data_IF_805215484680
#
_entry.id   IF_805215484680
#
_cell.length_a   1.000
_cell.length_b   1.000
_cell.length_c   1.000
_cell.angle_alpha   90.00
_cell.angle_beta   90.00
_cell.angle_gamma   90.00
#
_symmetry.space_group_name_H-M   'P 1'
#
loop_
_entity.id
_entity.type
_entity.pdbx_description
1 polymer ?
#
# COMPACT_ATOMS: atom_id res chain seq x y z
N UNK A 1 15.84 -22.44 -3.45
CA UNK A 1 17.11 -21.99 -3.92
C UNK A 1 16.58 -20.28 -4.87
N UNK A 2 15.76 -20.55 -5.94
CA UNK A 2 15.68 -19.38 -6.98
C UNK A 2 15.10 -18.40 -6.50
N UNK A 3 13.33 -18.82 -5.51
CA UNK A 3 13.31 -17.91 -5.26
C UNK A 3 13.86 -16.82 -3.72
N UNK A 4 15.46 -17.43 -3.41
CA UNK A 4 15.74 -16.84 -2.50
C UNK A 4 16.70 -15.73 -2.49
N UNK A 5 17.71 -15.99 -3.71
CA UNK A 5 19.40 -16.09 -4.07
C UNK A 5 19.06 -16.16 -5.38
N UNK A 6 18.19 -16.46 -6.41
CA UNK A 6 18.58 -15.72 -8.03
C UNK A 6 19.24 -14.46 -7.86
N UNK A 7 20.03 -13.98 -8.78
CA UNK A 7 20.16 -12.54 -8.54
C UNK A 7 19.13 -12.19 -9.47
N UNK A 8 18.27 -13.01 -10.81
CA UNK A 8 17.46 -12.43 -11.57
C UNK A 8 16.07 -11.91 -10.79
N UNK A 9 15.51 -10.46 -10.69
CA UNK A 9 13.76 -10.60 -10.09
C UNK A 9 13.03 -11.26 -10.34
N UNK A 10 12.86 -11.31 -11.74
CA UNK A 10 12.16 -11.94 -12.50
C UNK A 10 11.90 -13.34 -12.18
N UNK A 11 13.19 -13.91 -11.95
CA UNK A 11 12.80 -15.19 -11.57
C UNK A 11 12.86 -15.48 -10.36
N UNK A 12 13.00 -14.42 -8.97
CA UNK A 12 12.74 -14.62 -7.86
C UNK A 12 11.13 -14.43 -7.61
N UNK A 13 10.35 -13.52 -9.03
CA UNK A 13 9.26 -13.24 -8.82
C UNK A 13 8.26 -14.13 -9.04
N UNK A 14 9.06 -14.91 -10.18
CA UNK A 14 7.91 -16.03 -11.21
C UNK A 14 8.10 -17.30 -10.10
N UNK A 15 9.46 -17.19 -9.61
CA UNK A 15 9.30 -18.25 -8.32
C UNK A 15 8.14 -18.42 -7.56
N UNK A 16 8.44 -17.14 -6.86
CA UNK A 16 7.04 -16.69 -5.64
C UNK A 16 5.87 -17.39 -5.92
N UNK A 17 5.34 -16.69 -7.17
CA UNK A 17 4.09 -17.59 -8.05
C UNK A 17 3.58 -19.10 -8.11
N UNK A 18 4.72 -19.39 -8.58
CA UNK A 18 4.82 -20.76 -8.83
C UNK A 18 4.88 -21.54 -7.75
N UNK A 19 5.34 -21.16 -6.41
CA UNK A 19 5.29 -21.60 -4.99
C UNK A 19 4.16 -21.58 -4.39
N UNK A 20 3.60 -20.49 -4.53
CA UNK A 20 1.99 -20.07 -3.87
C UNK A 20 1.13 -21.30 -4.84
N UNK A 21 1.27 -21.33 -6.04
CA UNK A 21 0.27 -22.23 -6.57
C UNK A 21 0.66 -23.88 -6.33
N UNK A 22 2.11 -23.89 -6.25
CA UNK A 22 1.67 -25.82 -6.19
C UNK A 22 1.86 -25.90 -4.59
N UNK A 23 2.22 -25.07 -3.81
CA UNK A 23 2.94 -25.54 -2.66
C UNK A 23 2.24 -24.69 -0.96
N UNK A 24 0.68 -23.89 -2.09
CA UNK A 24 0.30 -23.31 -0.10
C UNK A 24 0.27 -23.67 1.01
N UNK A 25 0.17 -24.81 1.04
CA UNK A 25 -0.55 -25.70 1.82
C UNK A 25 0.83 -26.27 2.92
N UNK A 26 2.25 -25.97 2.20
CA UNK A 26 3.18 -26.10 3.16
C UNK A 26 3.84 -25.40 4.13
N UNK A 27 4.26 -26.03 5.03
CA UNK A 27 4.69 -25.34 5.83
C UNK A 27 6.41 -23.80 5.71
N UNK A 28 6.38 -23.04 6.40
CA UNK A 28 7.17 -22.08 5.96
C UNK A 28 7.32 -21.12 4.71
N UNK A 29 5.72 -21.25 4.02
CA UNK A 29 5.48 -20.91 3.17
C UNK A 29 5.30 -19.45 3.11
N UNK A 30 4.38 -19.28 3.94
CA UNK A 30 3.89 -17.81 4.56
C UNK A 30 5.23 -16.92 5.09
N UNK A 31 6.05 -18.01 5.88
CA UNK A 31 7.28 -17.08 6.36
C UNK A 31 8.40 -16.47 5.19
N UNK A 32 8.83 -17.63 4.26
CA UNK A 32 9.50 -17.07 3.32
C UNK A 32 8.78 -16.13 2.18
N UNK A 33 7.42 -15.91 2.34
CA UNK A 33 6.45 -14.86 1.07
C UNK A 33 7.20 -13.45 2.64
N UNK A 34 6.65 -13.38 3.60
CA UNK A 34 7.17 -12.56 4.45
C UNK A 34 8.78 -11.92 4.81
N UNK A 35 9.45 -12.66 4.54
CA UNK A 35 10.74 -12.16 4.61
C UNK A 35 10.75 -11.43 3.15
N UNK A 36 10.47 -11.95 2.23
CA UNK A 36 10.61 -11.34 0.88
C UNK A 36 10.02 -10.48 0.52
N UNK A 37 8.77 -10.21 1.41
CA UNK A 37 8.01 -8.83 1.46
C UNK A 37 9.24 -7.31 2.18
N UNK A 38 9.53 -8.22 3.05
CA UNK A 38 10.34 -7.29 4.03
C UNK A 38 11.70 -6.88 3.24
N UNK A 39 12.36 -7.60 2.88
CA UNK A 39 13.82 -8.20 3.00
C UNK A 39 14.34 -8.32 1.17
N UNK A 40 13.54 -8.47 0.26
CA UNK A 40 14.02 -8.61 -0.92
C UNK A 40 14.51 -7.29 -1.70
N UNK A 41 15.60 -7.11 -2.05
CA UNK A 41 16.50 -5.78 -2.66
C UNK A 41 15.35 -5.17 -3.89
N UNK A 42 14.59 -6.15 -4.35
CA UNK A 42 13.57 -6.03 -5.90
C UNK A 42 12.45 -5.79 -5.43
N UNK A 43 11.59 -4.17 -5.35
CA UNK A 43 10.12 -3.56 -5.02
C UNK A 43 9.46 -4.20 -5.96
N UNK A 44 9.53 -5.37 -7.37
CA UNK A 44 8.39 -6.25 -7.69
C UNK A 44 8.30 -7.66 -6.85
N UNK A 45 9.22 -7.91 -6.23
CA UNK A 45 9.07 -9.32 -5.85
C UNK A 45 9.19 -8.65 -4.22
N UNK A 46 9.20 -7.68 -3.44
CA UNK A 46 8.49 -6.85 -2.67
C UNK A 46 7.09 -6.90 -2.50
N UNK A 47 6.62 -6.82 -3.67
CA UNK A 47 4.95 -6.40 -4.32
C UNK A 47 3.83 -7.85 -4.60
N UNK A 48 4.95 -8.22 -4.84
CA UNK A 48 4.03 -9.65 -5.46
C UNK A 48 4.23 -10.71 -3.88
N UNK A 49 5.27 -10.48 -3.04
CA UNK A 49 5.06 -11.18 -1.74
C UNK A 49 3.54 -10.64 -1.28
N UNK A 50 3.36 -9.11 -1.17
CA UNK A 50 2.31 -8.40 -0.57
C UNK A 50 1.30 -9.05 -0.93
N UNK A 51 1.02 -8.80 -1.78
CA UNK A 51 -0.17 -9.37 -3.33
C UNK A 51 -0.49 -11.10 -2.36
N UNK A 52 0.41 -11.35 -2.77
CA UNK A 52 0.08 -13.36 -2.45
C UNK A 52 -0.15 -13.73 -0.89
N UNK A 53 0.57 -13.33 -0.17
CA UNK A 53 0.34 -12.67 1.33
C UNK A 53 -1.47 -12.79 1.34
N UNK A 54 -1.97 -11.46 1.10
CA UNK A 54 -3.11 -11.25 1.06
C UNK A 54 -4.05 -11.91 0.50
N UNK A 55 -3.76 -12.50 -0.32
CA UNK A 55 -4.41 -13.54 -1.49
C UNK A 55 -4.42 -15.15 -0.63
N UNK A 56 -3.56 -15.17 0.15
CA UNK A 56 -3.39 -16.63 0.70
C UNK A 56 -3.64 -16.75 1.95
N UNK A 57 -3.85 -15.79 2.73
CA UNK A 57 -3.18 -15.73 4.14
C UNK A 57 -3.82 -14.54 4.98
N UNK A 58 -4.86 -14.14 4.39
CA UNK A 58 -5.30 -12.69 4.67
C UNK A 58 -5.64 -12.57 6.32
N UNK A 59 -5.99 -13.82 7.05
CA UNK A 59 -6.47 -13.82 8.03
C UNK A 59 -5.28 -14.50 9.12
N UNK A 60 -4.34 -14.70 8.54
CA UNK A 60 -3.43 -15.35 9.58
C UNK A 60 -2.69 -13.85 10.24
N UNK A 61 -2.18 -14.58 11.75
CA UNK A 61 -1.69 -12.89 12.55
C UNK A 61 -0.48 -12.12 11.85
N UNK A 62 -0.56 -11.46 12.30
CA UNK A 62 0.82 -10.18 11.88
C UNK A 62 0.66 -9.60 10.37
N UNK A 63 -0.17 -10.37 9.42
CA UNK A 63 -0.43 -9.70 8.32
C UNK A 63 -0.35 -8.22 7.97
N UNK A 64 -1.58 -7.86 8.79
CA UNK A 64 -2.20 -6.79 8.91
C UNK A 64 -1.06 -5.45 9.20
N UNK A 65 -0.10 -5.71 10.47
CA UNK A 65 1.07 -4.74 10.83
C UNK A 65 1.97 -5.12 9.99
N UNK A 66 2.37 -6.30 9.09
CA UNK A 66 3.36 -6.61 8.27
C UNK A 66 2.98 -5.40 7.00
N UNK A 67 1.54 -5.12 6.10
CA UNK A 67 1.31 -4.32 5.57
C UNK A 67 1.20 -2.78 5.93
N UNK A 68 0.89 -2.48 7.54
CA UNK A 68 1.64 -0.96 8.03
C UNK A 68 2.61 -0.93 7.70
N UNK A 69 3.53 -1.65 8.02
CA UNK A 69 4.85 -1.45 8.30
C UNK A 69 5.71 -1.41 6.72
N UNK A 70 5.08 -1.92 5.65
CA UNK A 70 5.53 -1.52 4.15
C UNK A 70 4.94 -0.58 3.99
N UNK A 71 3.08 -0.32 4.03
CA UNK A 71 2.86 1.35 3.71
C UNK A 71 3.51 2.89 4.43
N UNK A 72 4.41 2.49 5.42
CA UNK A 72 5.11 3.32 6.15
C UNK A 72 6.65 3.68 5.79
N UNK A 73 7.50 2.27 5.53
CA UNK A 73 8.65 2.76 5.48
C UNK A 73 8.82 2.17 4.52
N UNK A 74 8.55 1.08 3.30
CA UNK A 74 8.86 0.62 2.30
C UNK A 74 9.79 1.78 1.34
N UNK A 75 10.79 1.57 0.76
CA UNK A 75 11.68 2.92 -0.25
C UNK A 75 10.68 2.83 -1.31
N UNK A 76 10.35 1.75 -1.80
CA UNK A 76 9.51 2.48 -3.35
C UNK A 76 8.03 2.40 -2.94
N UNK A 77 7.88 3.81 -3.89
CA UNK A 77 6.00 3.67 -3.68
C UNK A 77 5.43 2.65 -4.19
N UNK A 78 5.13 2.03 -5.01
CA UNK A 78 4.52 0.69 -5.40
C UNK A 78 4.21 -0.20 -4.49
N UNK A 79 5.69 -0.64 -3.28
CA UNK A 79 5.17 -1.39 -2.26
C UNK A 79 4.09 -0.82 -1.25
N UNK A 80 4.36 0.76 -1.58
CA UNK A 80 3.46 1.53 -0.15
C UNK A 80 1.70 1.03 -0.48
N UNK A 81 1.96 1.66 -2.03
CA UNK A 81 0.79 1.41 -2.71
C UNK A 81 0.07 0.27 -3.01
N UNK A 82 0.88 -0.85 -3.05
CA UNK A 82 0.06 -2.31 -2.81
C UNK A 82 -0.52 -2.61 -1.42
N UNK A 83 0.20 -1.93 -0.14
CA UNK A 83 0.13 -2.28 0.98
C UNK A 83 -1.49 -1.30 1.46
N UNK A 84 -1.28 -0.03 1.10
CA UNK A 84 -2.42 0.72 1.24
C UNK A 84 -3.30 0.39 0.63
N UNK A 85 -3.53 0.15 -0.98
CA UNK A 85 -4.71 -0.63 -1.43
C UNK A 85 -5.33 -1.90 -0.53
N UNK A 86 -4.52 -2.83 -0.34
CA UNK A 86 -4.88 -3.96 0.31
C UNK A 86 -5.20 -3.83 1.76
N UNK A 87 -5.31 -2.76 2.74
CA UNK A 87 -5.38 -1.62 3.69
C UNK A 87 -6.68 -1.69 3.16
N UNK A 88 -6.81 -0.39 2.82
CA UNK A 88 -8.10 0.10 2.57
C UNK A 88 -9.64 -1.11 1.59
N UNK A 89 -8.87 -2.09 0.88
CA UNK A 89 -9.94 -3.01 0.87
C UNK A 89 -10.47 -4.06 1.89
N UNK A 90 -9.64 -4.53 2.81
CA UNK A 90 -9.27 -5.62 4.07
C UNK A 90 -9.32 -5.19 5.02
N UNK A 91 -9.17 -4.14 5.16
CA UNK A 91 -9.18 -3.56 6.73
C UNK A 91 -10.01 -2.60 7.00
N UNK A 92 -10.35 -1.48 6.38
CA UNK A 92 -10.31 -0.40 6.21
C UNK A 92 -11.59 0.05 7.80
N UNK A 93 -12.28 -1.08 8.48
CA UNK A 93 -12.92 -0.71 10.03
C UNK A 93 -12.07 -1.35 10.87
N UNK A 94 -10.42 -1.57 11.01
CA UNK A 94 -9.72 -1.88 11.90
C UNK A 94 -9.40 -0.74 12.92
N UNK A 95 -8.67 -1.02 14.00
CA UNK A 95 -8.22 -0.19 14.74
C UNK A 95 -6.74 0.79 14.36
N UNK A 96 -7.07 1.93 14.27
CA UNK A 96 -5.90 2.77 13.71
C UNK A 96 -5.56 2.87 12.54
N UNK A 97 -6.35 2.64 11.80
CA UNK A 97 -6.53 2.57 9.82
C UNK A 97 -6.41 3.90 9.32
N UNK A 98 -7.79 4.76 10.03
CA UNK A 98 -8.32 6.32 9.94
C UNK A 98 -6.52 6.68 10.11
N UNK A 99 -5.94 6.76 11.29
CA UNK A 99 -4.79 7.27 11.96
C UNK A 99 -3.53 6.78 10.84
N UNK A 100 -3.19 6.13 10.58
CA UNK A 100 -2.62 5.52 9.25
C UNK A 100 -2.35 6.31 8.40
N UNK A 101 -3.73 5.68 7.38
CA UNK A 101 -4.13 6.70 6.43
C UNK A 101 -3.97 8.02 6.31
N UNK A 102 -4.12 8.69 7.15
CA UNK A 102 -4.35 10.61 7.56
C UNK A 102 -2.38 10.22 7.99
N UNK A 103 -1.77 10.04 8.42
CA UNK A 103 -0.83 10.26 8.71
C UNK A 103 0.18 10.05 7.27
N UNK A 104 -0.47 9.19 6.33
CA UNK A 104 0.54 8.92 5.17
C UNK A 104 0.19 9.76 4.25
N UNK A 105 -1.10 10.22 4.13
CA UNK A 105 -1.67 11.46 3.17
C UNK A 105 -1.04 12.99 4.12
N UNK A 106 0.05 12.99 4.56
CA UNK A 106 0.42 13.80 5.30
C UNK A 106 2.21 13.88 5.28
N UNK A 107 2.51 12.79 5.25
CA UNK A 107 3.88 12.35 5.81
C UNK A 107 4.48 11.67 4.64
N UNK A 108 3.50 11.06 3.54
CA UNK A 108 4.33 10.22 2.54
C UNK A 108 5.36 10.82 1.99
N UNK A 109 6.40 10.38 1.18
CA UNK A 109 7.71 11.03 0.59
C UNK A 109 7.81 11.16 -0.83
N UNK A 110 6.35 10.30 -1.05
CA UNK A 110 6.36 10.46 -2.63
C UNK A 110 6.55 11.68 -3.50
N UNK A 111 7.76 11.74 -4.18
CA UNK A 111 7.94 13.03 -5.67
C UNK A 111 7.52 12.37 -6.76
N UNK A 112 6.84 13.26 -7.45
CA UNK A 112 6.78 12.54 -8.92
C UNK A 112 7.84 12.73 -9.81
N UNK A 113 7.83 11.64 -10.72
CA UNK A 113 9.59 12.21 -12.03
C UNK A 113 8.62 11.49 -12.77
N UNK A 114 7.47 11.03 -13.30
CA UNK A 114 6.99 10.68 -14.21
C UNK A 114 5.27 10.77 -14.11
N UNK A 115 4.46 11.19 -14.79
CA UNK A 115 3.38 11.19 -14.89
C UNK A 115 2.19 9.83 -14.47
N UNK A 116 2.71 8.94 -14.83
CA UNK A 116 1.75 7.78 -14.78
C UNK A 116 1.92 7.19 -13.40
N UNK A 117 3.12 7.54 -12.35
CA UNK A 117 3.05 7.23 -10.99
C UNK A 117 1.59 7.72 -10.54
N UNK A 118 1.82 6.82 -9.48
CA UNK A 118 0.44 6.42 -8.19
C UNK A 118 0.95 7.60 -7.42
N UNK A 119 0.05 8.34 -6.45
CA UNK A 119 1.05 9.02 -5.47
C UNK A 119 -0.04 8.31 -4.31
N UNK A 120 1.06 7.89 -3.55
CA UNK A 120 0.32 7.11 -1.64
C UNK A 120 -0.37 8.39 -0.93
N UNK A 121 -0.22 9.36 -0.94
CA UNK A 121 -1.03 10.64 -0.27
C UNK A 121 -2.30 10.70 -0.96
N UNK A 122 -2.45 10.59 -2.35
CA UNK A 122 -3.25 10.55 -3.08
C UNK A 122 -4.56 9.15 -2.33
N UNK A 123 -3.60 8.31 -2.75
CA UNK A 123 -4.23 6.59 -2.38
C UNK A 123 -4.62 6.77 -0.94
N UNK A 124 -3.98 7.29 -0.26
CA UNK A 124 -4.58 7.32 1.52
C UNK A 124 -5.77 8.59 1.55
N UNK A 125 -5.87 9.36 0.79
CA UNK A 125 -6.66 10.24 0.87
C UNK A 125 -7.90 10.36 0.26
N UNK A 126 -8.00 9.12 -0.73
CA UNK A 126 -9.21 8.66 -1.28
C UNK A 126 -9.69 7.91 -0.55
N UNK A 127 -8.81 6.94 0.07
CA UNK A 127 -9.42 5.53 0.88
C UNK A 127 -10.04 6.53 2.25
N UNK A 128 -9.60 7.53 2.94
CA UNK A 128 -9.96 8.63 3.56
C UNK A 128 -11.84 9.29 3.39
N UNK A 129 -11.32 9.68 1.97
CA UNK A 129 -12.97 10.18 1.71
C UNK A 129 -13.92 9.54 1.73
N UNK A 130 -13.67 7.88 0.79
CA UNK A 130 -14.58 6.87 0.50
C UNK A 130 -15.12 6.50 2.02
N UNK A 131 -14.17 6.14 2.88
CA UNK A 131 -14.34 5.29 4.07
C UNK A 131 -15.36 6.42 5.47
N UNK A 132 -14.55 7.14 5.37
CA UNK A 132 -15.33 7.92 6.78
C UNK A 132 -15.27 9.33 6.22
N UNK A 133 -16.23 9.38 5.36
CA UNK A 133 -16.71 10.64 4.88
C UNK A 133 -17.22 11.82 5.86
N UNK A 134 -17.74 11.38 6.66
CA UNK A 134 -18.22 12.17 8.22
C UNK A 134 -17.18 12.55 9.44
N UNK A 135 -16.31 11.63 8.83
CA UNK A 135 -15.20 12.09 10.11
C UNK A 135 -14.57 13.57 10.09
N UNK A 136 -14.50 14.34 11.59
CA UNK A 136 -14.50 15.34 11.45
C UNK A 136 -13.39 16.08 11.05
N UNK A 137 -12.11 15.03 10.61
CA UNK A 137 -10.90 15.65 10.01
C UNK A 137 -10.51 15.70 8.58
N UNK A 138 -11.97 14.65 7.93
CA UNK A 138 -11.81 14.10 6.32
C UNK A 138 -11.82 15.53 5.25
N UNK A 139 -13.01 16.49 5.84
CA UNK A 139 -12.80 17.74 4.87
C UNK A 139 -11.91 18.71 5.27
N UNK A 140 -11.20 19.14 6.39
CA UNK A 140 -9.72 19.51 6.82
C UNK A 140 -8.45 18.77 6.09
N UNK A 141 -8.53 17.70 6.28
CA UNK A 141 -7.19 16.98 5.57
C UNK A 141 -7.62 17.54 3.80
N UNK A 142 -8.72 17.23 3.67
CA UNK A 142 -8.94 17.36 1.94
C UNK A 142 -8.26 18.84 1.54
N UNK A 143 -9.02 19.88 2.31
CA UNK A 143 -8.74 21.12 1.93
C UNK A 143 -7.08 21.35 2.24
N UNK A 144 -6.51 20.94 3.13
CA UNK A 144 -5.30 21.24 3.47
C UNK A 144 -4.51 20.75 2.01
N UNK A 145 -4.47 19.11 1.88
CA UNK A 145 -4.15 18.61 0.53
C UNK A 145 -4.66 19.11 -0.62
N UNK A 146 -5.63 20.03 -0.85
CA UNK A 146 -5.79 20.69 -2.07
C UNK A 146 -5.04 21.76 -1.73
N UNK A 147 -4.49 22.87 -1.23
CA UNK A 147 -3.20 24.04 -1.13
C UNK A 147 -2.09 23.61 -0.98
N UNK A 148 -1.61 22.62 -0.58
CA UNK A 148 -0.10 22.57 0.33
C UNK A 148 0.20 21.16 0.00
N UNK A 149 -0.62 20.32 -0.74
CA UNK A 149 0.35 18.89 -0.91
C UNK A 149 1.59 19.27 -2.18
N UNK A 150 3.14 18.91 -1.98
CA UNK A 150 3.76 19.19 -2.82
C UNK A 150 3.38 18.52 -4.58
N UNK A 151 2.73 17.40 -4.51
CA UNK A 151 2.30 17.40 -5.61
C UNK A 151 0.92 17.75 -6.45
N UNK A 152 1.29 18.35 -7.62
CA UNK A 152 0.27 19.45 -8.25
C UNK A 152 -1.02 18.78 -8.58
N UNK A 153 -0.57 17.00 -9.31
CA UNK A 153 -1.52 16.01 -9.60
C UNK A 153 -3.07 15.92 -8.24
N UNK A 154 -2.25 15.70 -7.26
CA UNK A 154 -3.35 15.45 -5.75
C UNK A 154 -3.62 16.49 -5.47
N UNK A 155 -3.26 18.28 -5.56
CA UNK A 155 -3.91 19.21 -5.50
C UNK A 155 -4.82 19.19 -6.60
N UNK A 156 -4.78 19.28 -7.48
CA UNK A 156 -6.49 19.17 -8.48
C UNK A 156 -6.98 18.47 -8.56
N UNK A 157 -6.79 16.87 -8.35
CA UNK A 157 -8.03 16.27 -7.63
C UNK A 157 -8.42 16.36 -6.80
N UNK A 158 -7.69 17.02 -5.53
CA UNK A 158 -8.73 17.76 -4.52
C UNK A 158 -9.52 18.71 -4.39
N UNK A 159 -9.01 19.65 -4.95
CA UNK A 159 -9.85 20.61 -5.65
C UNK A 159 -10.94 20.23 -5.89
N UNK A 160 -10.92 19.36 -7.18
CA UNK A 160 -12.19 18.83 -8.14
C UNK A 160 -13.22 18.08 -7.00
N UNK A 161 -12.40 17.21 -6.07
CA UNK A 161 -12.93 16.18 -5.05
C UNK A 161 -14.05 17.26 -4.11
N UNK A 162 -13.49 18.68 -3.30
CA UNK A 162 -14.32 19.54 -2.77
C UNK A 162 -15.21 20.41 -3.87
N UNK A 163 -15.21 20.58 -4.56
CA UNK A 163 -16.44 21.15 -5.62
C UNK A 163 -17.63 19.70 -5.37
N UNK A 164 -17.41 18.60 -5.36
CA UNK A 164 -17.73 17.07 -5.81
C UNK A 164 -18.87 17.21 -4.42
N UNK A 165 -18.63 17.75 -3.04
CA UNK A 165 -18.68 17.25 -1.42
C UNK A 165 -19.38 18.85 -1.44
N UNK A 166 -19.53 19.69 -1.91
CA UNK A 166 -20.38 20.90 -2.47
C UNK A 166 -21.57 21.20 -2.74
N UNK A 167 -21.74 20.18 -4.11
CA UNK A 167 -22.82 19.91 -4.71
C UNK A 167 -23.97 19.06 -4.25
#
# INVERSE_FOLDING_TARGET
>A
QRAVSDDNWQVRREALEQIVTGWKNEEGILELLKQRAVSDDNWQVRREALEQIVTGWKNEEGILELLKQRAVSDDNEDVRLEALEQIATGWKNGPGILELFYRIAINDPFQREEDFQDNPRQTALEAIVKHYPDHLQTLPLLQDRAENDPDEKLRKWAKKKLQQLEN
#
